data_IF_241956709982
#
_entry.id   IF_241956709982
#
_cell.length_a   1.000
_cell.length_b   1.000
_cell.length_c   1.000
_cell.angle_alpha   90.00
_cell.angle_beta   90.00
_cell.angle_gamma   90.00
#
_symmetry.space_group_name_H-M   'P 1'
#
loop_
_entity.id
_entity.type
_entity.pdbx_description
1 polymer ?
#
# COMPACT_ATOMS: atom_id res chain seq x y z
N UNK A 1 59.19 8.04 -11.65
CA UNK A 1 57.59 7.93 -12.15
C UNK A 1 56.66 7.93 -10.84
N UNK A 2 55.80 8.50 -10.40
CA UNK A 2 55.07 8.47 -9.55
C UNK A 2 53.61 8.19 -10.09
N UNK A 3 52.88 7.28 -10.03
CA UNK A 3 51.38 7.28 -10.13
C UNK A 3 50.73 8.07 -9.58
N UNK A 4 50.01 9.06 -9.62
CA UNK A 4 48.74 9.68 -8.70
C UNK A 4 48.10 8.91 -9.11
N UNK A 5 47.36 8.12 -8.19
CA UNK A 5 46.29 7.33 -7.77
C UNK A 5 44.83 8.46 -7.58
N UNK A 6 43.73 8.07 -8.12
CA UNK A 6 42.71 8.94 -8.55
C UNK A 6 42.06 8.80 -7.05
N UNK A 7 41.88 9.69 -6.01
CA UNK A 7 41.53 10.60 -4.84
C UNK A 7 39.99 9.46 -4.54
N UNK A 8 39.61 8.17 -4.05
CA UNK A 8 38.63 7.20 -3.83
C UNK A 8 37.45 8.54 -3.73
N UNK A 9 37.25 9.43 -3.08
CA UNK A 9 35.75 10.61 -3.24
C UNK A 9 35.94 10.70 -4.69
N UNK A 10 36.13 10.70 -5.70
CA UNK A 10 35.48 10.86 -6.89
C UNK A 10 34.56 9.88 -7.11
N UNK A 11 34.63 8.76 -7.07
CA UNK A 11 33.60 7.48 -7.26
C UNK A 11 32.51 7.81 -6.06
N UNK A 12 32.83 8.20 -4.96
CA UNK A 12 31.93 8.72 -3.83
C UNK A 12 30.99 9.96 -3.97
N UNK A 13 30.61 10.36 -4.99
CA UNK A 13 29.36 10.83 -4.89
C UNK A 13 28.18 11.03 -4.68
N UNK A 14 27.71 11.53 -3.69
CA UNK A 14 26.02 11.38 -3.11
C UNK A 14 25.58 11.81 -4.32
N UNK A 15 23.96 11.90 -4.74
CA UNK A 15 23.85 12.40 -5.79
C UNK A 15 23.08 13.24 -5.57
N UNK A 16 23.42 14.76 -5.75
CA UNK A 16 22.56 15.94 -5.11
C UNK A 16 21.54 16.27 -5.48
N UNK A 17 20.31 15.56 -6.17
CA UNK A 17 18.79 15.19 -6.44
C UNK A 17 18.37 14.27 -5.70
N UNK A 18 18.86 13.32 -4.44
CA UNK A 18 18.18 12.25 -3.82
C UNK A 18 17.99 12.54 -2.52
N UNK A 19 17.01 12.96 -1.70
CA UNK A 19 16.69 13.27 -0.33
C UNK A 19 16.88 11.90 0.02
N UNK A 20 18.01 11.98 1.22
CA UNK A 20 18.13 10.18 1.74
C UNK A 20 17.34 10.09 2.98
N UNK A 21 16.87 8.99 2.98
CA UNK A 21 15.18 8.45 3.51
C UNK A 21 15.54 8.86 5.01
N UNK A 22 16.61 9.00 5.70
CA UNK A 22 16.93 9.78 6.86
C UNK A 22 16.01 10.89 7.41
N UNK A 23 16.18 11.86 6.39
CA UNK A 23 15.53 12.80 6.09
C UNK A 23 14.16 13.26 5.95
N UNK A 24 13.41 12.33 5.15
CA UNK A 24 12.25 12.16 4.95
C UNK A 24 11.15 12.77 5.83
N UNK A 25 11.80 11.80 7.24
CA UNK A 25 11.12 11.76 8.52
C UNK A 25 10.90 12.53 9.35
N UNK A 26 12.09 13.85 8.97
CA UNK A 26 12.15 14.48 9.76
C UNK A 26 11.68 15.92 9.39
N UNK A 27 10.82 15.79 8.13
CA UNK A 27 9.79 16.73 7.93
C UNK A 27 8.40 16.50 7.36
N UNK A 28 7.56 16.90 7.93
CA UNK A 28 6.12 16.74 7.51
C UNK A 28 5.57 16.90 6.61
N UNK A 29 6.20 17.85 5.42
CA UNK A 29 5.83 17.99 4.61
C UNK A 29 6.38 16.83 3.17
N UNK A 30 7.75 16.12 3.70
CA UNK A 30 7.82 15.46 3.04
C UNK A 30 7.60 14.04 3.54
N UNK A 31 6.87 13.86 4.52
CA UNK A 31 5.65 12.53 4.91
C UNK A 31 4.98 12.91 4.06
N UNK A 32 3.96 13.84 4.66
CA UNK A 32 2.85 14.29 3.88
C UNK A 32 3.15 13.70 2.02
N UNK A 33 4.13 14.11 1.07
CA UNK A 33 4.63 13.47 -0.26
C UNK A 33 4.55 12.44 0.20
N UNK A 34 4.86 11.53 0.90
CA UNK A 34 5.23 9.75 0.76
C UNK A 34 4.05 9.13 0.98
N UNK A 35 3.40 9.71 1.84
CA UNK A 35 1.88 9.41 2.03
C UNK A 35 1.35 9.67 0.80
N UNK A 36 1.50 10.69 0.34
CA UNK A 36 0.25 10.85 -0.83
C UNK A 36 0.94 10.48 -2.50
N UNK A 37 2.13 9.67 -2.13
CA UNK A 37 2.63 8.69 -3.24
C UNK A 37 1.64 7.50 -3.31
N UNK A 38 1.63 6.98 -1.74
CA UNK A 38 0.88 5.63 -1.19
C UNK A 38 -0.56 5.48 -1.42
N UNK A 39 -1.15 7.07 -1.94
CA UNK A 39 -2.64 6.99 -1.67
C UNK A 39 -2.80 6.94 -3.34
N UNK A 40 -1.92 7.45 -4.18
CA UNK A 40 -1.78 7.27 -5.46
C UNK A 40 -1.42 6.16 -6.49
N UNK A 41 -0.73 4.97 -5.25
CA UNK A 41 -0.60 3.88 -5.94
C UNK A 41 -1.87 2.53 -5.68
N UNK A 42 -2.69 3.29 -4.84
CA UNK A 42 -3.57 2.16 -4.51
C UNK A 42 -4.78 2.12 -5.61
N UNK A 43 -5.12 1.15 -5.79
CA UNK A 43 -6.45 0.87 -6.66
C UNK A 43 -7.44 0.51 -5.66
N UNK A 44 -8.06 2.08 -6.12
CA UNK A 44 -9.69 2.68 -5.81
C UNK A 44 -10.78 1.70 -6.65
N UNK A 45 -10.50 0.94 -7.34
CA UNK A 45 -11.35 0.06 -8.16
C UNK A 45 -12.40 1.01 -9.23
N UNK A 46 -11.76 2.17 -9.35
CA UNK A 46 -12.41 3.21 -10.36
C UNK A 46 -11.48 3.14 -11.40
N UNK A 47 -10.57 2.62 -11.59
CA UNK A 47 -9.98 2.81 -12.91
C UNK A 47 -10.83 1.59 -13.80
N UNK A 48 -12.14 1.82 -14.44
CA UNK A 48 -12.78 0.78 -15.76
C UNK A 48 -11.47 0.41 -16.55
N UNK A 49 -10.56 1.08 -16.57
CA UNK A 49 -9.83 1.19 -17.88
C UNK A 49 -8.77 -0.82 -18.11
N UNK A 50 -8.17 -0.80 -17.05
CA UNK A 50 -7.23 -1.76 -17.33
C UNK A 50 -7.86 -3.18 -16.48
N UNK A 51 -8.76 -2.93 -15.75
CA UNK A 51 -9.69 -4.57 -15.15
C UNK A 51 -11.01 -4.68 -14.90
N UNK A 52 -11.83 -4.88 -15.93
CA UNK A 52 -13.30 -5.33 -15.87
C UNK A 52 -13.80 -3.76 -15.99
N UNK A 53 -13.98 -3.02 -17.09
CA UNK A 53 -15.12 -2.33 -17.40
C UNK A 53 -16.63 -3.53 -17.31
N UNK A 54 -17.64 -3.08 -16.75
CA UNK A 54 -18.69 -3.77 -17.00
C UNK A 54 -19.29 -4.31 -18.49
N UNK A 55 -18.28 -3.81 -19.42
CA UNK A 55 -18.15 -4.32 -20.76
C UNK A 55 -17.67 -5.40 -21.07
N UNK A 56 -16.98 -5.99 -20.22
CA UNK A 56 -16.31 -7.31 -20.27
C UNK A 56 -16.72 -8.30 -19.66
N UNK A 57 -18.20 -8.06 -18.84
CA UNK A 57 -18.75 -9.32 -17.99
C UNK A 57 -20.16 -8.77 -18.97
N UNK A 58 -21.06 -9.46 -18.53
CA UNK A 58 -22.58 -9.50 -19.07
C UNK A 58 -23.48 -8.99 -18.69
N UNK A 59 -22.51 -7.61 -18.01
CA UNK A 59 -23.60 -6.55 -16.84
C UNK A 59 -24.32 -5.38 -17.98
N UNK A 60 -23.04 -5.52 -19.09
CA UNK A 60 -23.14 -4.50 -19.99
C UNK A 60 -22.21 -4.29 -21.32
N UNK A 61 -22.94 -3.98 -22.54
CA UNK A 61 -22.66 -3.82 -23.68
C UNK A 61 -22.23 -2.46 -23.65
N UNK A 62 -20.66 -2.11 -24.68
CA UNK A 62 -20.42 -1.25 -25.62
C UNK A 62 -21.59 -0.67 -26.67
N UNK A 63 -21.28 0.84 -26.60
CA UNK A 63 -22.29 1.20 -27.31
C UNK A 63 -21.85 1.78 -28.80
N UNK A 64 -20.25 1.95 -28.49
CA UNK A 64 -19.76 2.26 -29.80
C UNK A 64 -18.35 1.58 -29.60
N UNK A 65 -17.33 1.18 -30.84
CA UNK A 65 -16.02 0.84 -30.70
C UNK A 65 -16.25 -0.75 -30.88
N UNK A 66 -15.23 -2.11 -31.12
CA UNK A 66 -14.39 -3.28 -31.70
C UNK A 66 -15.73 -3.85 -30.07
N UNK A 67 -15.89 -4.72 -30.10
CA UNK A 67 -16.70 -5.63 -29.00
C UNK A 67 -15.87 -6.18 -28.60
N UNK A 68 -15.94 -6.11 -26.72
CA UNK A 68 -14.76 -6.70 -26.38
C UNK A 68 -15.26 -8.09 -26.24
N UNK A 69 -13.93 -8.72 -26.49
CA UNK A 69 -14.12 -10.59 -25.88
C UNK A 69 -14.52 -10.25 -24.89
N UNK A 70 -15.54 -11.29 -24.16
CA UNK A 70 -15.81 -11.75 -22.73
C UNK A 70 -15.13 -12.70 -22.35
N UNK A 71 -14.15 -12.12 -21.29
CA UNK A 71 -12.94 -12.96 -21.25
C UNK A 71 -13.78 -14.33 -20.23
N UNK A 72 -13.45 -15.44 -20.64
CA UNK A 72 -13.72 -16.83 -20.32
C UNK A 72 -13.02 -17.52 -19.70
N UNK A 73 -11.76 -17.10 -19.68
CA UNK A 73 -10.69 -17.68 -19.15
C UNK A 73 -9.77 -16.51 -18.30
N UNK A 74 -9.72 -17.06 -17.24
CA UNK A 74 -8.40 -15.87 -16.00
C UNK A 74 -7.66 -17.02 -15.47
N UNK A 75 -6.42 -16.51 -15.65
CA UNK A 75 -5.29 -16.61 -15.35
C UNK A 75 -4.61 -15.98 -13.78
N UNK A 76 -3.63 -16.37 -13.23
CA UNK A 76 -3.07 -16.14 -12.10
C UNK A 76 -2.96 -13.96 -12.60
N UNK A 77 -2.21 -13.68 -13.17
CA UNK A 77 -2.25 -12.54 -14.09
C UNK A 77 -3.13 -11.66 -14.47
N UNK A 78 -4.17 -12.52 -14.83
CA UNK A 78 -5.50 -11.72 -15.13
C UNK A 78 -5.97 -10.52 -14.35
N UNK A 79 -5.60 -11.05 -12.86
CA UNK A 79 -6.47 -9.62 -11.56
C UNK A 79 -4.94 -8.56 -11.18
N UNK A 80 -3.49 -8.66 -11.25
CA UNK A 80 -2.86 -8.35 -10.87
C UNK A 80 -2.90 -7.33 -9.61
N UNK A 81 -3.83 -8.05 -8.95
CA UNK A 81 -4.11 -7.46 -7.78
C UNK A 81 -2.83 -7.87 -6.46
N UNK A 82 -2.23 -8.95 -6.48
CA UNK A 82 -0.63 -9.38 -5.54
C UNK A 82 0.33 -8.83 -5.61
N UNK A 83 -0.03 -6.95 -5.00
CA UNK A 83 1.47 -6.34 -4.63
C UNK A 83 1.73 -5.78 -3.41
N UNK A 84 2.60 -7.39 -3.05
CA UNK A 84 3.16 -7.10 -2.02
C UNK A 84 4.51 -5.90 -1.47
N UNK A 85 5.07 -5.01 -2.88
CA UNK A 85 5.77 -4.35 -2.75
C UNK A 85 4.95 -2.93 -2.24
N UNK A 86 3.58 -2.60 -2.46
CA UNK A 86 3.08 -1.98 -1.83
C UNK A 86 2.78 -2.13 -0.53
N UNK A 87 2.39 -3.21 0.09
CA UNK A 87 2.46 -3.82 1.54
C UNK A 87 3.71 -3.65 2.04
N UNK A 88 4.97 -3.85 1.70
CA UNK A 88 6.39 -3.42 1.77
C UNK A 88 6.36 -1.83 2.35
N UNK A 89 5.64 -0.91 1.15
CA UNK A 89 6.05 0.29 1.29
C UNK A 89 5.44 1.30 2.41
N UNK A 90 3.87 0.63 2.38
CA UNK A 90 3.41 1.19 3.69
C UNK A 90 4.12 0.94 5.00
N UNK A 91 4.28 -0.30 5.05
CA UNK A 91 5.39 -1.00 6.34
C UNK A 91 6.73 -0.51 6.63
N UNK A 92 7.11 0.13 5.59
CA UNK A 92 8.28 1.42 5.53
C UNK A 92 8.06 2.57 6.26
N UNK A 93 6.98 3.25 5.63
CA UNK A 93 6.53 4.50 5.73
C UNK A 93 6.22 4.07 7.34
N UNK A 94 5.51 3.05 7.65
CA UNK A 94 4.85 3.57 9.28
C UNK A 94 6.34 2.74 10.05
N UNK A 95 7.57 2.54 9.95
CA UNK A 95 8.91 2.64 10.52
C UNK A 95 9.26 3.88 10.84
N UNK A 96 9.25 4.55 9.53
CA UNK A 96 9.56 6.08 9.19
C UNK A 96 9.13 7.24 10.04
N UNK A 97 7.52 6.93 10.32
CA UNK A 97 6.50 7.77 10.53
C UNK A 97 6.57 7.80 12.13
N UNK A 98 6.77 6.80 13.12
CA UNK A 98 6.84 5.93 14.06
C UNK A 98 8.22 6.77 14.53
N UNK A 99 9.28 6.34 13.75
CA UNK A 99 10.63 6.74 14.51
C UNK A 99 10.91 8.22 14.51
N UNK A 100 10.11 8.80 13.43
CA UNK A 100 10.41 10.32 12.99
C UNK A 100 10.37 11.19 14.50
N UNK A 101 11.65 11.77 14.85
CA UNK A 101 11.94 12.26 16.17
C UNK A 101 11.12 14.15 15.97
N UNK A 102 11.12 14.74 14.77
CA UNK A 102 10.04 15.83 14.12
C UNK A 102 8.89 15.89 14.09
N UNK A 103 8.11 14.84 13.75
CA UNK A 103 6.59 14.60 14.31
C UNK A 103 5.49 14.72 15.71
N UNK A 104 4.72 15.30 15.72
CA UNK A 104 4.27 15.44 17.03
C UNK A 104 3.53 14.15 17.22
N UNK A 105 3.15 13.52 18.47
CA UNK A 105 2.40 12.46 18.52
C UNK A 105 1.24 12.19 17.72
N UNK A 106 -0.30 13.36 17.52
CA UNK A 106 -1.31 13.63 17.01
C UNK A 106 -0.82 13.52 15.40
N UNK A 107 0.20 14.02 14.87
CA UNK A 107 0.55 14.11 13.41
C UNK A 107 1.23 12.38 13.08
N UNK A 108 1.73 11.65 14.03
CA UNK A 108 1.81 10.21 13.66
C UNK A 108 0.81 9.31 13.89
N UNK A 109 0.24 9.85 14.80
CA UNK A 109 -1.68 8.78 14.64
C UNK A 109 -2.07 9.15 13.37
N UNK A 110 -2.15 10.29 13.20
CA UNK A 110 -2.81 10.53 11.83
C UNK A 110 -2.58 10.05 10.80
N UNK A 111 -0.62 10.04 10.42
CA UNK A 111 -0.15 9.81 9.07
C UNK A 111 -0.15 7.77 9.62
N UNK A 112 0.36 7.34 10.43
CA UNK A 112 -0.12 6.29 10.88
C UNK A 112 -1.49 5.14 10.49
N UNK A 113 -2.55 6.00 10.46
CA UNK A 113 -3.91 5.79 10.57
C UNK A 113 -4.25 5.71 9.17
N UNK A 114 -3.77 6.40 8.26
CA UNK A 114 -4.22 6.20 7.16
C UNK A 114 -3.28 5.60 6.49
N UNK A 115 -1.85 5.24 6.79
CA UNK A 115 -1.22 4.13 5.97
C UNK A 115 -1.51 2.65 6.39
N UNK A 116 -2.33 2.63 7.65
CA UNK A 116 -2.58 1.00 7.50
C UNK A 116 -3.98 1.09 7.28
N UNK A 117 -4.96 2.09 7.18
CA UNK A 117 -6.07 2.48 6.40
C UNK A 117 -5.79 1.80 4.73
N UNK A 118 -4.90 2.61 4.38
CA UNK A 118 -4.17 1.71 2.80
C UNK A 118 -4.32 0.76 2.69
N UNK A 119 -3.33 -0.08 3.50
CA UNK A 119 -2.75 -1.40 3.84
C UNK A 119 -3.95 -2.55 4.01
N UNK A 120 -4.91 -1.91 4.95
CA UNK A 120 -6.33 -2.79 4.92
C UNK A 120 -6.88 -2.56 3.86
N UNK A 121 -7.02 -1.14 3.10
CA UNK A 121 -8.03 -1.60 1.88
C UNK A 121 -7.45 -2.37 0.75
N UNK A 122 -6.23 -2.37 0.87
CA UNK A 122 -5.13 -3.20 -0.39
C UNK A 122 -5.26 -4.81 -0.20
N UNK A 123 -5.20 -5.23 1.26
CA UNK A 123 -5.48 -6.67 1.67
C UNK A 123 -7.48 -6.68 1.43
N UNK A 124 -7.87 -6.27 1.94
CA UNK A 124 -9.11 -5.94 1.00
C UNK A 124 -9.52 -6.65 -0.42
N UNK A 125 -9.04 -5.74 -1.32
CA UNK A 125 -8.78 -5.97 -2.99
C UNK A 125 -8.68 -7.38 -2.67
N UNK A 126 -7.47 -7.85 -2.28
CA UNK A 126 -6.74 -8.92 -2.49
C UNK A 126 -7.31 -10.47 -1.96
N UNK A 127 -7.99 -10.17 -1.07
CA UNK A 127 -8.80 -11.27 -0.58
C UNK A 127 -10.22 -11.18 -1.20
N UNK A 128 -10.92 -10.47 -1.43
CA UNK A 128 -11.56 -10.69 -2.66
C UNK A 128 -11.62 -11.02 -3.67
N UNK A 129 -10.47 -10.94 -4.28
CA UNK A 129 -10.14 -11.46 -5.93
C UNK A 129 -9.27 -13.14 -5.25
N UNK A 130 -8.17 -13.21 -4.45
CA UNK A 130 -7.77 -14.47 -4.46
C UNK A 130 -7.65 -15.17 -3.47
N UNK A 131 -8.98 -14.94 -2.38
CA UNK A 131 -9.47 -16.06 -1.04
C UNK A 131 -7.98 -15.74 0.04
N UNK A 132 -7.72 -16.69 0.51
CA UNK A 132 -6.42 -16.29 1.66
C UNK A 132 -5.12 -16.41 0.59
N UNK A 133 -4.45 -15.51 1.48
CA UNK A 133 -2.97 -15.19 1.15
C UNK A 133 -2.30 -15.07 2.29
N UNK A 134 -0.74 -14.66 2.43
CA UNK A 134 -0.06 -14.63 3.26
C UNK A 134 0.07 -13.18 3.99
N UNK A 135 -0.84 -13.26 5.02
CA UNK A 135 -0.27 -11.79 6.11
C UNK A 135 0.58 -11.35 6.76
N UNK A 136 1.20 -10.13 5.94
CA UNK A 136 2.53 -9.73 6.27
C UNK A 136 2.38 -9.17 7.87
N UNK A 137 1.13 -8.57 7.91
CA UNK A 137 1.32 -7.46 9.24
C UNK A 137 2.02 -6.47 9.07
N UNK A 138 2.74 -5.92 10.07
CA UNK A 138 3.63 -4.77 9.84
C UNK A 138 5.10 -5.53 9.38
N UNK A 139 5.18 -6.14 9.48
CA UNK A 139 6.83 -7.24 9.22
C UNK A 139 7.40 -5.93 7.69
N UNK A 140 8.70 -5.72 7.99
CA UNK A 140 9.47 -6.12 6.63
C UNK A 140 10.62 -6.56 6.43
N UNK A 141 10.28 -7.50 5.29
CA UNK A 141 11.72 -8.34 4.97
C UNK A 141 12.92 -7.75 4.53
N UNK A 142 14.03 -7.61 4.83
CA UNK A 142 15.26 -6.81 4.37
C UNK A 142 15.79 -8.25 3.69
N UNK A 143 15.72 -7.89 2.06
CA UNK A 143 16.71 -8.92 1.85
C UNK A 143 18.50 -8.85 1.64
N UNK A 144 18.96 -9.74 2.69
CA UNK A 144 20.45 -10.21 2.91
C UNK A 144 21.11 -11.09 1.93
N UNK A 145 21.90 -10.70 1.59
CA UNK A 145 23.00 -12.15 0.50
C UNK A 145 23.38 -13.23 1.49
N UNK A 146 23.18 -13.92 1.00
CA UNK A 146 24.19 -15.40 2.19
C UNK A 146 22.35 -16.02 2.30
N UNK A 147 21.31 -15.13 3.05
CA UNK A 147 19.87 -15.43 3.80
C UNK A 147 19.19 -16.48 2.76
N UNK A 148 18.64 -18.21 3.53
CA UNK A 148 17.85 -18.89 2.48
C UNK A 148 16.44 -18.23 2.23
N UNK A 149 16.29 -18.22 1.33
CA UNK A 149 15.04 -18.03 0.36
C UNK A 149 13.66 -18.46 1.87
N UNK A 150 13.84 -19.70 2.32
CA UNK A 150 13.15 -20.52 2.73
C UNK A 150 12.54 -19.51 4.26
N UNK A 151 13.79 -19.04 5.02
CA UNK A 151 13.26 -18.12 6.11
C UNK A 151 12.32 -16.85 5.87
N UNK A 152 11.93 -16.53 4.02
CA UNK A 152 11.17 -15.83 4.38
C UNK A 152 9.73 -16.66 3.71
N UNK A 153 9.83 -17.75 3.83
CA UNK A 153 8.39 -18.11 3.05
C UNK A 153 7.75 -17.96 4.46
N UNK A 154 6.44 -17.22 3.73
CA UNK A 154 5.15 -17.69 4.69
C UNK A 154 4.17 -18.18 4.52
N UNK A 155 3.50 -18.98 5.42
CA UNK A 155 2.29 -19.47 5.11
C UNK A 155 0.76 -18.89 4.52
N UNK A 156 0.15 -19.55 3.47
CA UNK A 156 -1.41 -18.56 3.60
C UNK A 156 -1.97 -18.65 4.72
N UNK A 157 -2.44 -17.45 5.26
CA UNK A 157 -3.75 -17.08 6.09
C UNK A 157 -5.00 -17.79 4.80
N UNK A 158 -6.09 -18.07 6.08
CA UNK A 158 -7.38 -18.21 5.47
C UNK A 158 -8.34 -16.89 5.16
N UNK A 159 -8.66 -16.97 3.94
CA UNK A 159 -10.18 -15.96 4.06
C UNK A 159 -10.55 -15.05 5.27
N UNK A 160 -11.13 -15.82 5.96
CA UNK A 160 -11.76 -15.58 7.06
C UNK A 160 -10.99 -14.53 7.78
N UNK A 161 -9.49 -15.44 7.85
CA UNK A 161 -8.62 -14.92 8.86
C UNK A 161 -7.97 -13.38 8.37
N UNK A 162 -8.17 -13.13 7.06
CA UNK A 162 -8.37 -11.95 6.38
C UNK A 162 -8.43 -10.65 6.53
N UNK A 163 -10.10 -11.28 6.93
CA UNK A 163 -11.57 -10.36 7.06
C UNK A 163 -11.18 -10.14 8.18
N UNK A 164 -11.47 -10.77 9.25
CA UNK A 164 -10.67 -11.00 10.96
C UNK A 164 -9.95 -9.67 10.79
N UNK A 165 -8.90 -9.87 10.41
CA UNK A 165 -7.50 -9.17 10.95
C UNK A 165 -8.07 -7.74 9.65
N UNK A 166 -8.98 -7.42 8.68
CA UNK A 166 -9.00 -5.93 8.23
C UNK A 166 -10.16 -5.24 9.35
N UNK A 167 -11.47 -6.41 9.59
CA UNK A 167 -11.97 -5.57 10.78
C UNK A 167 -11.09 -4.85 12.07
N UNK A 168 -10.38 -6.13 12.69
CA UNK A 168 -9.93 -5.49 13.77
C UNK A 168 -8.81 -4.05 14.10
N UNK A 169 -8.55 -4.14 12.03
CA UNK A 169 -7.50 -2.57 11.70
C UNK A 169 -8.15 -1.54 11.55
N UNK A 170 -9.45 -2.09 10.72
CA UNK A 170 -10.26 -0.72 11.17
C UNK A 170 -10.68 -0.10 12.37
N UNK A 171 -11.51 -0.96 13.27
CA UNK A 171 -11.21 -0.85 14.38
C UNK A 171 -10.27 0.49 14.95
N UNK A 172 -8.71 0.19 15.04
CA UNK A 172 -7.95 0.83 15.69
C UNK A 172 -7.59 1.77 14.87
N UNK A 173 -7.90 1.74 13.42
CA UNK A 173 -7.59 3.11 12.50
C UNK A 173 -9.05 4.25 12.71
N UNK A 174 -9.84 4.02 13.26
CA UNK A 174 -10.84 4.90 13.36
C UNK A 174 -10.89 5.37 14.67
N UNK A 175 -10.41 4.92 15.45
CA UNK A 175 -9.93 5.22 16.84
C UNK A 175 -8.26 6.76 16.67
N UNK A 176 -7.73 6.53 15.54
CA UNK A 176 -6.40 6.86 15.33
C UNK A 176 -6.97 8.32 14.65
N UNK A 177 -7.90 8.26 13.22
CA UNK A 177 -8.54 9.26 12.34
C UNK A 177 -9.60 10.35 12.65
N UNK A 178 -9.87 11.04 12.10
CA UNK A 178 -10.36 12.72 12.43
C UNK A 178 -12.16 12.01 12.05
N UNK A 179 -13.07 12.61 12.69
CA UNK A 179 -14.54 12.03 11.84
C UNK A 179 -14.15 13.65 10.70
N UNK A 180 -13.29 14.56 11.15
CA UNK A 180 -13.92 15.91 9.98
C UNK A 180 -13.95 15.19 8.65
N UNK A 181 -14.60 15.15 7.59
CA UNK A 181 -15.37 15.20 6.18
C UNK A 181 -14.40 16.68 5.81
N UNK A 182 -13.46 17.44 5.37
CA UNK A 182 -13.12 18.07 4.59
C UNK A 182 -13.36 18.29 3.02
N UNK A 183 -14.47 18.89 2.60
CA UNK A 183 -15.01 18.45 1.12
C UNK A 183 -14.17 18.48 0.13
N UNK A 184 -12.95 19.01 0.39
CA UNK A 184 -12.00 18.56 -0.93
C UNK A 184 -11.13 17.46 -0.14
N UNK A 185 -10.82 16.92 0.92
CA UNK A 185 -10.26 15.97 1.39
C UNK A 185 -10.16 14.55 1.04
N UNK A 186 -9.72 13.85 0.02
CA UNK A 186 -9.69 12.86 -0.96
C UNK A 186 -8.84 11.93 -0.21
N UNK A 187 -8.37 12.35 1.07
CA UNK A 187 -7.56 11.29 2.92
C UNK A 187 -8.81 10.45 3.04
N UNK A 188 -8.00 9.16 4.02
CA UNK A 188 -8.86 8.84 4.33
C UNK A 188 -9.39 9.48 5.76
N UNK A 189 -10.68 9.14 6.91
CA UNK A 189 -11.07 9.43 7.76
C UNK A 189 -11.64 8.41 8.80
N UNK A 190 -12.49 8.41 9.63
CA UNK A 190 -13.02 7.80 10.68
C UNK A 190 -14.00 6.84 9.34
N UNK A 191 -14.89 7.35 8.93
CA UNK A 191 -16.19 6.86 8.16
C UNK A 191 -15.20 6.10 6.86
N UNK A 192 -14.43 6.20 6.11
CA UNK A 192 -14.00 5.73 5.17
C UNK A 192 -13.08 4.12 6.59
N UNK A 193 -12.95 3.77 7.62
CA UNK A 193 -12.25 3.00 7.98
C UNK A 193 -13.76 2.10 8.44
N UNK A 194 -14.53 2.86 8.99
CA UNK A 194 -16.21 2.06 9.51
C UNK A 194 -16.53 1.26 8.31
N UNK A 195 -16.32 2.02 7.29
CA UNK A 195 -17.09 1.49 5.77
C UNK A 195 -16.51 0.78 5.68
N UNK A 196 -15.30 0.48 5.21
CA UNK A 196 -14.42 -0.35 4.88
C UNK A 196 -14.74 -1.92 5.75
N UNK A 197 -14.62 -1.57 7.08
CA UNK A 197 -15.15 -2.34 8.19
C UNK A 197 -15.93 -3.39 8.02
N UNK A 198 -17.49 -2.41 7.63
CA UNK A 198 -18.48 -2.85 7.05
C UNK A 198 -18.75 -3.79 6.07
N UNK A 199 -17.90 -3.32 4.81
CA UNK A 199 -18.06 -4.00 3.56
C UNK A 199 -17.18 -5.70 4.48
N UNK A 200 -15.60 -5.54 5.25
CA UNK A 200 -15.06 -6.89 5.23
C UNK A 200 -15.81 -7.79 5.80
N UNK A 201 -16.85 -6.53 6.82
CA UNK A 201 -18.02 -8.10 7.42
C UNK A 201 -19.30 -9.17 6.89
N UNK A 202 -19.24 -8.37 5.29
CA UNK A 202 -20.73 -8.81 4.62
C UNK A 202 -19.63 -10.56 3.66
N UNK A 203 -18.36 -10.44 3.75
CA UNK A 203 -17.90 -11.20 3.28
C UNK A 203 -17.31 -12.86 4.21
#
# INVERSE_FOLDING_TARGET
>A
MGAAGCSESFLDQEPENVIPESMIYEDKELVLSVLSNLYGRVNWGQNNGDYGSYDQLDEANKCYGSPWVIFTEYDRNSWRVRDYDFVRRVNLFLQGVRGSSALQDSEKKAFEGEARFLRAWHYFHMARTLGGMPLVGDQVFNYESGIDVETYQMPRSTEAGIYDYIISECDEIARQLTEQMTINSARANKWAALMLKARAAVY
#
